data_IF_384482905478
#
_entry.id   IF_384482905478
#
_cell.length_a   1.000
_cell.length_b   1.000
_cell.length_c   1.000
_cell.angle_alpha   90.00
_cell.angle_beta   90.00
_cell.angle_gamma   90.00
#
_symmetry.space_group_name_H-M   'P 1'
#
loop_
_entity.id
_entity.type
_entity.pdbx_description
1 polymer ?
#
# COMPACT_ATOMS: atom_id res chain seq x y z
N UNK A 1 -2.98 -3.67 15.62
CA UNK A 1 -3.48 -4.50 14.33
C UNK A 1 -4.03 -5.61 14.69
N UNK A 2 -5.19 -6.09 15.05
CA UNK A 2 -5.76 -6.74 15.59
C UNK A 2 -5.78 -8.48 14.43
N UNK A 3 -4.56 -9.01 14.60
CA UNK A 3 -4.77 -10.35 14.19
C UNK A 3 -5.73 -11.41 13.72
N UNK A 4 -6.50 -11.43 12.72
CA UNK A 4 -8.02 -12.29 12.89
C UNK A 4 -7.13 -13.50 12.30
N UNK A 5 -7.22 -14.77 13.50
CA UNK A 5 -6.59 -15.84 12.71
C UNK A 5 -8.06 -16.31 11.91
N UNK A 6 -8.02 -16.58 10.52
CA UNK A 6 -8.72 -17.18 9.92
C UNK A 6 -8.01 -19.18 9.82
N UNK A 7 -9.43 -19.56 10.55
CA UNK A 7 -9.21 -21.34 10.37
C UNK A 7 -9.55 -21.59 8.83
N UNK A 8 -8.66 -22.05 7.80
CA UNK A 8 -9.22 -22.59 7.07
C UNK A 8 -9.26 -24.48 6.89
N UNK A 9 -10.42 -24.32 6.79
CA UNK A 9 -10.96 -26.18 6.52
C UNK A 9 -10.24 -26.99 5.86
N UNK A 10 -9.31 -27.81 5.84
CA UNK A 10 -8.70 -28.53 4.65
C UNK A 10 -9.52 -30.17 4.75
N UNK A 11 -10.16 -30.88 3.84
CA UNK A 11 -10.87 -31.86 4.06
C UNK A 11 -9.66 -32.49 3.11
N UNK A 12 -8.99 -33.75 3.73
CA UNK A 12 -8.47 -34.91 3.41
C UNK A 12 -8.54 -36.07 4.18
N UNK A 13 -8.69 -37.05 3.20
CA UNK A 13 -9.14 -38.35 3.45
C UNK A 13 -9.78 -38.82 4.93
N UNK A 14 -11.20 -38.35 4.69
CA UNK A 14 -12.20 -38.34 5.93
C UNK A 14 -11.84 -37.80 7.28
N UNK A 15 -11.18 -37.47 6.99
CA UNK A 15 -10.08 -36.34 8.69
C UNK A 15 -10.51 -34.85 8.38
N UNK A 16 -11.24 -34.34 9.44
CA UNK A 16 -11.19 -32.75 9.79
C UNK A 16 -9.55 -32.53 10.09
N UNK A 17 -8.77 -31.92 9.54
CA UNK A 17 -8.06 -30.82 10.51
C UNK A 17 -8.09 -29.27 10.46
N UNK A 18 -7.74 -28.93 11.33
CA UNK A 18 -7.51 -27.42 11.34
C UNK A 18 -6.21 -27.35 11.26
N UNK A 19 -5.51 -26.59 10.01
CA UNK A 19 -4.17 -26.46 10.11
C UNK A 19 -3.93 -24.58 10.53
N UNK A 20 -3.70 -24.51 11.65
CA UNK A 20 -3.06 -22.90 12.11
C UNK A 20 -2.27 -22.85 11.16
N UNK A 21 -1.93 -21.75 9.78
CA UNK A 21 -1.28 -21.26 9.10
C UNK A 21 -0.57 -20.07 9.85
N UNK A 22 0.39 -20.58 10.45
CA UNK A 22 1.63 -19.61 11.16
C UNK A 22 1.37 -18.69 10.17
N UNK A 23 0.70 -17.74 9.90
CA UNK A 23 1.30 -16.47 9.31
C UNK A 23 1.59 -15.30 10.30
N UNK A 24 2.47 -15.74 11.05
CA UNK A 24 3.88 -15.03 11.75
C UNK A 24 4.63 -14.87 11.10
N UNK A 25 5.36 -13.31 10.87
CA UNK A 25 6.26 -13.24 10.07
C UNK A 25 7.90 -13.28 11.13
N UNK A 26 8.61 -14.03 10.59
CA UNK A 26 9.55 -14.00 11.37
C UNK A 26 10.35 -13.11 11.05
N UNK A 27 10.65 -11.94 12.02
CA UNK A 27 11.91 -11.01 11.23
C UNK A 27 12.63 -10.89 11.95
N UNK A 28 13.61 -12.45 12.36
CA UNK A 28 14.95 -12.93 12.21
C UNK A 28 15.64 -13.38 11.12
N UNK A 29 14.23 -13.73 10.38
CA UNK A 29 14.93 -14.28 8.86
C UNK A 29 14.95 -12.96 8.31
N UNK A 30 15.94 -13.08 7.26
CA UNK A 30 16.32 -12.33 6.03
C UNK A 30 15.86 -12.06 4.60
N UNK A 31 15.56 -13.58 4.56
CA UNK A 31 14.79 -13.53 3.45
C UNK A 31 13.18 -13.13 3.49
N UNK A 32 12.14 -13.37 4.54
CA UNK A 32 11.09 -12.28 5.15
C UNK A 32 11.28 -11.24 4.93
N UNK A 33 12.18 -10.69 5.92
CA UNK A 33 12.58 -8.84 6.01
C UNK A 33 12.80 -8.18 4.83
N UNK A 34 13.11 -9.28 3.66
CA UNK A 34 13.80 -8.51 2.26
C UNK A 34 12.62 -8.76 1.55
N UNK A 35 11.61 -9.63 1.69
CA UNK A 35 9.88 -9.49 0.81
C UNK A 35 9.63 -8.59 1.79
N UNK A 36 8.85 -8.46 2.73
CA UNK A 36 8.12 -7.28 3.49
C UNK A 36 8.72 -5.93 2.88
N UNK A 37 9.95 -6.24 3.11
CA UNK A 37 10.64 -4.10 2.16
C UNK A 37 10.23 -4.37 1.18
N UNK A 38 10.80 -5.07 0.33
CA UNK A 38 10.27 -5.39 -1.03
C UNK A 38 9.16 -4.91 -1.53
N UNK A 39 7.74 -5.40 -0.59
CA UNK A 39 6.67 -5.41 -1.02
C UNK A 39 6.30 -3.54 -0.73
N UNK A 40 6.67 -3.83 0.50
CA UNK A 40 6.14 -1.95 1.02
C UNK A 40 6.69 -1.26 -0.11
N UNK A 41 8.00 -0.99 -0.34
CA UNK A 41 8.87 -0.52 -1.62
C UNK A 41 8.22 -0.13 -2.62
N UNK A 42 7.41 -1.44 -3.27
CA UNK A 42 6.84 -1.25 -4.47
C UNK A 42 5.65 -1.22 -4.50
N UNK A 43 4.67 -1.28 -3.46
CA UNK A 43 3.61 -0.89 -3.06
C UNK A 43 3.29 0.56 -2.95
N UNK A 44 4.04 1.15 -2.05
CA UNK A 44 4.04 2.53 -2.16
C UNK A 44 4.78 3.29 -3.26
N UNK A 45 5.52 3.01 -4.12
CA UNK A 45 5.83 3.34 -5.72
C UNK A 45 4.46 3.37 -5.92
N UNK A 46 4.04 2.02 -6.58
CA UNK A 46 3.01 2.01 -7.31
C UNK A 46 1.51 3.03 -6.38
N UNK A 47 1.38 3.01 -5.46
CA UNK A 47 0.62 4.04 -5.08
C UNK A 47 0.62 5.39 -5.31
N UNK A 48 1.93 5.82 -5.11
CA UNK A 48 2.02 6.91 -5.59
C UNK A 48 2.45 7.46 -6.74
N UNK A 49 2.31 6.76 -7.74
CA UNK A 49 2.53 6.40 -9.33
C UNK A 49 1.30 7.03 -10.03
N UNK A 50 0.17 5.94 -9.27
CA UNK A 50 -1.62 6.30 -9.21
C UNK A 50 -2.45 7.58 -8.77
N UNK A 51 -1.33 8.22 -7.56
CA UNK A 51 -1.48 9.59 -6.93
C UNK A 51 -1.36 10.51 -8.43
N UNK A 52 0.34 10.16 -8.53
CA UNK A 52 0.52 11.66 -9.53
C UNK A 52 -0.12 10.94 -11.11
N UNK A 53 -0.86 9.98 -11.48
CA UNK A 53 -1.12 10.10 -12.77
C UNK A 53 -2.40 11.02 -12.66
N UNK A 54 -3.30 10.25 -11.47
CA UNK A 54 -4.47 11.59 -11.18
C UNK A 54 -4.23 12.16 -11.28
N UNK A 55 -3.32 13.43 -10.58
CA UNK A 55 -2.54 14.55 -10.54
C UNK A 55 -2.59 15.33 -11.94
N UNK A 56 -1.68 14.42 -13.10
CA UNK A 56 -1.56 15.19 -13.94
C UNK A 56 -2.73 15.05 -14.63
N UNK A 57 -4.10 14.53 -14.43
CA UNK A 57 -4.68 15.01 -15.45
C UNK A 57 -5.66 16.01 -15.43
N UNK A 58 -5.10 17.06 -14.41
CA UNK A 58 -5.33 18.56 -13.94
C UNK A 58 -4.48 19.15 -14.09
N UNK A 59 -4.56 20.31 -14.77
CA UNK A 59 -3.47 21.29 -15.20
C UNK A 59 -3.57 22.17 -14.17
N UNK A 60 -3.94 22.06 -13.34
CA UNK A 60 -3.68 23.60 -11.67
C UNK A 60 -3.83 22.83 -10.39
N UNK A 61 -3.10 22.58 -9.48
CA UNK A 61 -3.46 22.25 -8.46
C UNK A 61 -4.49 22.75 -7.38
N UNK A 62 -5.08 23.98 -8.06
CA UNK A 62 -6.25 24.47 -7.27
C UNK A 62 -7.73 23.05 -7.52
N UNK A 63 -7.61 23.05 -9.19
CA UNK A 63 -8.64 22.37 -9.81
C UNK A 63 -8.43 20.77 -8.85
N UNK A 64 -7.15 20.34 -9.05
CA UNK A 64 -7.01 18.94 -8.58
C UNK A 64 -7.66 19.14 -7.23
N UNK A 65 -7.17 19.84 -5.97
CA UNK A 65 -7.69 19.78 -4.68
C UNK A 65 -9.13 19.83 -4.49
N UNK A 66 -10.06 20.32 -5.64
CA UNK A 66 -11.10 20.12 -5.20
C UNK A 66 -11.92 18.68 -5.99
N UNK A 67 -11.03 18.20 -6.13
CA UNK A 67 -11.58 16.79 -6.78
C UNK A 67 -10.73 15.66 -6.08
N UNK A 68 -10.29 15.66 -5.15
CA UNK A 68 -9.91 13.78 -4.32
C UNK A 68 -10.20 12.99 -5.26
N UNK A 69 -9.23 11.75 -5.07
CA UNK A 69 -9.44 10.52 -5.42
C UNK A 69 -10.27 9.71 -4.52
N UNK A 70 -11.30 8.87 -4.96
CA UNK A 70 -12.31 8.82 -4.09
C UNK A 70 -11.69 7.78 -2.85
N UNK A 71 -10.40 6.85 -3.02
CA UNK A 71 -10.17 6.43 -2.27
C UNK A 71 -8.92 6.65 -1.24
N UNK A 72 -9.03 8.08 -1.57
CA UNK A 72 -7.90 8.91 -0.80
C UNK A 72 -8.93 10.16 0.41
N UNK A 73 -8.47 10.43 1.23
CA UNK A 73 -8.71 11.32 2.28
C UNK A 73 -8.75 12.74 1.93
N UNK A 74 -9.06 13.96 2.01
CA UNK A 74 -8.91 15.18 1.50
C UNK A 74 -7.28 15.66 2.20
N UNK A 75 -7.15 15.14 3.40
CA UNK A 75 -6.07 15.51 4.17
C UNK A 75 -4.52 14.86 3.37
N UNK A 76 -4.84 13.51 3.22
CA UNK A 76 -3.95 13.04 2.63
C UNK A 76 -3.38 13.09 0.94
N UNK A 77 -4.64 13.36 0.18
CA UNK A 77 -4.68 14.63 -0.86
C UNK A 77 -4.33 15.69 -1.02
N UNK A 78 -4.28 16.47 -0.08
CA UNK A 78 -3.64 17.59 -0.32
C UNK A 78 -2.23 17.91 0.60
N UNK A 79 -1.53 16.57 1.42
CA UNK A 79 -0.05 16.08 1.51
C UNK A 79 0.23 15.42 -0.04
N UNK A 80 -0.08 14.89 -0.85
CA UNK A 80 -0.18 14.50 -2.18
C UNK A 80 0.40 15.60 -3.26
N UNK A 81 -0.70 16.27 -2.99
CA UNK A 81 -0.56 17.53 -3.94
C UNK A 81 0.32 18.39 -3.55
N UNK A 82 0.83 18.77 -2.11
CA UNK A 82 2.04 19.52 -1.90
C UNK A 82 3.26 18.82 -2.44
N UNK A 83 3.44 17.07 -2.02
CA UNK A 83 4.66 16.64 -2.61
C UNK A 83 4.68 16.77 -3.88
N UNK A 84 4.17 16.61 -5.03
CA UNK A 84 3.92 16.79 -6.47
C UNK A 84 4.26 18.35 -6.96
N UNK A 85 3.87 18.61 -6.09
CA UNK A 85 4.38 20.45 -6.14
C UNK A 85 5.86 20.84 -5.80
N UNK A 86 6.16 20.10 -4.60
CA UNK A 86 7.59 21.08 -3.96
C UNK A 86 8.75 20.29 -5.30
N UNK A 87 9.96 21.51 -5.42
CA UNK A 87 10.89 21.10 -6.36
C UNK A 87 11.98 19.84 -5.74
N UNK A 88 11.53 19.31 -4.60
CA UNK A 88 12.29 17.92 -4.09
C UNK A 88 11.43 16.60 -5.31
N UNK A 89 10.58 16.63 -6.32
CA UNK A 89 10.25 16.12 -6.83
C UNK A 89 10.86 16.04 -8.80
N UNK A 90 11.71 16.92 -8.68
CA UNK A 90 12.47 17.54 -9.54
C UNK A 90 13.74 16.95 -9.55
N UNK A 91 14.16 16.65 -8.57
CA UNK A 91 15.60 16.61 -7.71
C UNK A 91 16.23 14.87 -8.15
N UNK A 92 14.92 13.91 -7.79
CA UNK A 92 14.97 12.77 -7.67
C UNK A 92 14.31 11.81 -9.04
N UNK A 93 14.07 12.50 -10.23
CA UNK A 93 13.32 11.89 -11.33
C UNK A 93 14.78 11.01 -12.28
#
# INVERSE_FOLDING_TARGET
MVKKQEQVKVLGNGKEWWQKEHFDLEYTRREDMRTVVKTMMTSRRTHRNRMHAYFKKFQSKEATLLKPQPDTTQEQWKEFCNLFTAEAFLVCA
#
